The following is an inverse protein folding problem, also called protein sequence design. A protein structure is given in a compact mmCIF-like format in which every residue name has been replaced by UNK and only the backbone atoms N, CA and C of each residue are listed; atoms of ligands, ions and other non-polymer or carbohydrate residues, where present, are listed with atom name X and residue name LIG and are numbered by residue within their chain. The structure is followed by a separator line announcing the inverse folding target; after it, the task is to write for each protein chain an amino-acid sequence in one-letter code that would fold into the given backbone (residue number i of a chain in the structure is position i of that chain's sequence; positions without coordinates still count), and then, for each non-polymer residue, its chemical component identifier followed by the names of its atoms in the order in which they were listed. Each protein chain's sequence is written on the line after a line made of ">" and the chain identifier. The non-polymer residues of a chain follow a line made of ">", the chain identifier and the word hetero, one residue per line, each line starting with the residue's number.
data_IF_812520928236
#
_entry.id   IF_812520928236
#
_cell.length_a   1.000
_cell.length_b   1.000
_cell.length_c   1.000
_cell.angle_alpha   90.00
_cell.angle_beta   90.00
_cell.angle_gamma   90.00
#
_symmetry.space_group_name_H-M   'P 1'
#
loop_
_entity.id
_entity.type
_entity.pdbx_description
1 polymer ?
#
# COMPACT_ATOMS: atom_id res chain seq x y z
N UNK A 1 18.67 13.39 9.16
CA UNK A 1 17.22 13.59 8.56
C UNK A 1 15.98 14.53 8.31
N UNK A 2 16.04 15.12 9.61
CA UNK A 2 15.15 16.35 9.67
C UNK A 2 14.99 17.49 8.77
N UNK A 3 16.63 18.10 8.17
CA UNK A 3 16.70 18.89 7.12
C UNK A 3 15.44 17.97 5.86
N UNK A 4 15.57 17.15 5.30
CA UNK A 4 15.17 16.43 4.03
C UNK A 4 13.61 16.09 4.29
N UNK A 5 13.07 15.93 5.25
CA UNK A 5 11.51 15.91 6.05
C UNK A 5 11.06 17.34 5.73
N UNK A 6 11.46 18.96 6.21
CA UNK A 6 11.06 19.78 6.08
C UNK A 6 10.84 20.18 4.73
N UNK A 7 12.34 19.98 4.04
CA UNK A 7 12.52 20.08 2.54
C UNK A 7 11.02 18.76 1.63
N UNK A 8 11.00 18.57 1.81
CA UNK A 8 9.69 17.42 1.92
C UNK A 8 8.05 18.45 1.98
N UNK A 9 8.02 18.36 3.27
CA UNK A 9 6.71 19.16 3.80
C UNK A 9 7.15 20.46 2.90
N UNK A 10 7.54 21.09 2.30
CA UNK A 10 7.76 22.14 1.68
C UNK A 10 7.60 23.61 3.06
N UNK A 11 8.15 23.17 4.38
CA UNK A 11 8.25 24.43 5.01
C UNK A 11 9.87 24.64 4.93
N UNK A 12 10.87 24.01 4.28
CA UNK A 12 12.27 24.42 4.09
C UNK A 12 12.34 24.59 2.63
N UNK A 13 13.04 25.78 2.04
CA UNK A 13 13.27 25.77 0.65
C UNK A 13 14.34 24.63 0.56
N UNK A 14 14.07 24.14 -0.95
CA UNK A 14 15.02 22.89 -1.55
C UNK A 14 14.61 23.11 -2.84
N UNK A 15 16.06 22.07 -3.77
CA UNK A 15 15.54 22.19 -4.79
C UNK A 15 15.69 20.58 -5.44
N UNK A 16 15.13 20.13 -4.79
CA UNK A 16 14.89 18.62 -5.27
C UNK A 16 13.57 18.20 -5.94
N UNK A 17 13.74 17.34 -6.35
CA UNK A 17 12.07 16.94 -7.23
C UNK A 17 11.25 16.51 -5.56
N UNK A 18 10.30 16.42 -5.47
CA UNK A 18 9.97 15.98 -3.64
C UNK A 18 9.59 14.27 -3.83
N UNK A 19 9.66 13.51 -5.04
CA UNK A 19 9.70 12.39 -5.23
C UNK A 19 11.28 11.38 -4.83
N UNK A 20 11.79 12.23 -5.35
CA UNK A 20 13.34 11.92 -4.99
C UNK A 20 13.89 12.62 -2.95
N UNK A 21 13.32 13.18 -2.98
CA UNK A 21 13.70 14.17 -1.48
C UNK A 21 12.89 12.69 -0.75
N UNK A 22 11.84 12.09 -0.67
CA UNK A 22 10.84 11.59 -0.31
C UNK A 22 11.87 10.09 -0.38
N UNK A 23 12.39 9.84 -1.43
CA UNK A 23 13.24 8.33 -1.59
C UNK A 23 14.27 8.50 -0.79
N UNK A 24 15.02 9.69 -0.89
CA UNK A 24 16.16 9.81 0.05
C UNK A 24 16.20 9.44 1.55
N UNK A 25 14.88 9.92 2.09
CA UNK A 25 14.52 9.98 3.69
C UNK A 25 14.27 8.38 3.61
N UNK A 26 13.29 7.42 2.96
CA UNK A 26 13.06 6.56 3.02
C UNK A 26 14.43 5.53 2.86
N UNK A 27 15.23 6.12 2.17
CA UNK A 27 16.64 5.16 1.71
C UNK A 27 16.97 4.97 3.40
N UNK A 28 17.82 6.39 3.28
CA UNK A 28 18.60 6.16 4.43
C UNK A 28 17.74 5.94 6.19
N UNK A 29 16.70 5.90 6.07
CA UNK A 29 16.10 5.22 7.51
C UNK A 29 15.55 3.97 7.21
N UNK A 30 16.03 3.20 5.71
CA UNK A 30 15.76 1.39 5.80
C UNK A 30 17.31 1.47 5.91
N UNK A 31 18.42 1.71 5.66
CA UNK A 31 19.89 1.24 5.87
C UNK A 31 20.26 1.60 7.34
N UNK A 32 19.40 2.39 8.32
CA UNK A 32 19.87 2.73 9.51
C UNK A 32 19.03 2.83 10.47
N UNK A 33 18.81 1.27 11.38
CA UNK A 33 17.65 1.38 12.04
C UNK A 33 16.77 2.15 13.01
N UNK A 34 18.26 2.50 14.06
CA UNK A 34 17.83 3.51 15.15
C UNK A 34 17.95 5.30 14.46
N UNK A 35 17.26 4.87 13.01
CA UNK A 35 16.63 6.40 12.38
C UNK A 35 14.53 6.21 11.81
N UNK A 36 14.75 4.97 12.27
CA UNK A 36 13.38 4.77 12.15
C UNK A 36 12.42 5.22 12.91
N UNK A 37 12.72 5.22 14.41
CA UNK A 37 11.80 5.61 15.72
C UNK A 37 12.11 7.09 15.38
N UNK A 38 13.33 7.85 15.54
CA UNK A 38 14.10 9.34 15.22
C UNK A 38 12.78 9.72 14.00
N UNK A 39 12.62 9.17 13.18
CA UNK A 39 11.88 9.83 12.04
C UNK A 39 10.44 9.52 11.89
N UNK A 40 9.38 8.66 12.73
CA UNK A 40 8.58 8.60 13.03
C UNK A 40 8.52 9.83 14.41
N UNK A 41 9.04 9.61 15.06
CA UNK A 41 8.76 11.01 16.18
C UNK A 41 9.09 12.35 15.79
N UNK A 42 10.12 12.48 14.67
CA UNK A 42 9.76 13.85 13.54
C UNK A 42 8.44 14.09 13.01
N UNK A 43 8.37 12.99 12.59
CA UNK A 43 6.81 13.20 11.85
C UNK A 43 5.48 13.53 12.40
N UNK A 44 5.57 12.81 13.81
CA UNK A 44 4.97 13.04 14.82
C UNK A 44 4.48 14.94 15.31
N UNK A 45 5.60 15.11 15.38
CA UNK A 45 6.14 16.33 15.88
C UNK A 45 5.77 17.61 14.83
N UNK A 46 6.01 17.24 13.87
CA UNK A 46 5.46 18.14 12.58
C UNK A 46 4.07 17.87 12.04
N UNK A 47 3.08 16.86 12.61
CA UNK A 47 1.72 17.06 12.10
C UNK A 47 1.22 17.40 13.34
N UNK A 48 1.52 16.76 14.66
CA UNK A 48 0.87 17.78 15.74
C UNK A 48 0.84 19.30 15.59
N UNK A 49 -0.19 19.75 15.88
CA UNK A 49 -0.92 21.27 15.93
C UNK A 49 0.00 22.18 14.68
N UNK A 50 -0.15 21.56 12.94
CA UNK A 50 0.14 21.85 12.47
C UNK A 50 -0.48 22.88 11.06
N UNK A 51 -0.67 23.93 11.62
CA UNK A 51 -1.85 24.76 10.93
C UNK A 51 -1.94 24.98 9.55
N UNK A 52 -1.00 25.02 8.53
CA UNK A 52 -0.45 24.28 7.17
C UNK A 52 -0.57 23.36 6.74
N UNK A 53 -2.46 23.50 5.89
CA UNK A 53 -2.65 22.01 5.53
C UNK A 53 -1.68 21.24 4.35
N UNK A 54 -1.01 22.34 3.22
CA UNK A 54 -0.48 21.93 2.50
C UNK A 54 1.05 21.03 3.33
N UNK A 55 1.95 20.98 4.37
CA UNK A 55 2.43 20.81 4.86
C UNK A 55 2.32 19.40 5.96
N UNK A 56 0.71 19.85 6.40
CA UNK A 56 0.20 18.71 7.35
C UNK A 56 0.06 17.54 6.67
N UNK A 57 -0.66 17.81 5.08
CA UNK A 57 -0.69 16.64 4.08
C UNK A 57 0.93 15.86 3.99
N UNK A 58 1.54 16.63 3.80
CA UNK A 58 2.94 15.86 3.51
C UNK A 58 3.40 15.30 4.67
N UNK A 59 3.65 15.67 5.70
CA UNK A 59 3.69 15.20 7.07
C UNK A 59 3.12 13.06 6.90
N UNK A 60 1.93 13.86 7.14
CA UNK A 60 0.90 12.18 6.86
C UNK A 60 1.18 11.44 5.56
N UNK A 61 1.57 11.63 4.27
CA UNK A 61 1.78 11.01 3.51
C UNK A 61 2.84 10.98 3.59
N UNK A 62 4.42 11.22 3.87
CA UNK A 62 5.38 10.75 4.04
C UNK A 62 5.42 9.71 5.59
N UNK A 63 4.13 9.86 6.58
CA UNK A 63 4.33 8.77 7.12
C UNK A 63 4.03 7.39 6.78
N UNK A 64 2.67 7.57 5.83
CA UNK A 64 2.09 6.36 5.63
C UNK A 64 3.17 5.84 4.75
N UNK A 65 3.76 6.34 3.70
CA UNK A 65 4.75 5.79 3.05
C UNK A 65 5.59 4.89 3.51
N UNK A 66 7.04 5.99 4.34
CA UNK A 66 7.81 5.00 5.80
C UNK A 66 6.85 3.73 6.06
N UNK A 67 5.73 3.31 6.77
CA UNK A 67 5.26 2.51 6.60
C UNK A 67 4.75 1.25 6.22
N UNK A 68 4.93 2.19 4.70
CA UNK A 68 4.91 0.78 3.75
C UNK A 68 6.51 0.27 3.56
N UNK A 69 7.34 0.63 3.81
CA UNK A 69 8.45 0.42 3.54
C UNK A 69 9.08 -0.49 5.21
N UNK A 70 9.46 0.25 6.31
CA UNK A 70 9.53 -0.47 7.25
C UNK A 70 8.80 -0.07 8.62
N UNK A 71 9.08 -1.12 9.61
CA UNK A 71 8.06 -0.83 10.81
C UNK A 71 8.62 0.24 11.40
N UNK A 72 8.09 0.71 12.40
CA UNK A 72 8.90 1.16 13.58
C UNK A 72 9.40 0.34 14.68
N UNK A 73 10.22 0.61 16.20
CA UNK A 73 10.72 -0.38 16.67
C UNK A 73 9.30 -1.14 17.25
N UNK A 74 9.32 -2.38 18.02
CA UNK A 74 8.30 -3.19 19.00
C UNK A 74 7.91 -1.92 19.88
N UNK A 75 9.42 -1.77 20.44
CA UNK A 75 8.75 -0.37 21.95
C UNK A 75 7.76 0.81 21.16
N UNK A 76 7.76 1.36 19.94
CA UNK A 76 7.55 2.53 19.55
C UNK A 76 6.62 2.21 19.26
N UNK A 77 5.89 1.20 18.67
CA UNK A 77 4.56 0.77 17.95
C UNK A 77 3.49 1.09 18.62
N UNK A 78 3.26 1.19 19.46
CA UNK A 78 2.02 0.93 20.62
C UNK A 78 2.11 2.49 20.75
N UNK A 79 3.12 3.32 20.91
CA UNK A 79 3.03 4.94 21.00
C UNK A 79 2.61 5.25 19.44
N UNK A 80 2.97 5.00 18.37
CA UNK A 80 2.72 5.47 17.10
C UNK A 80 1.55 5.06 16.74
N UNK A 81 0.76 3.86 17.14
CA UNK A 81 -0.72 3.38 16.65
C UNK A 81 -1.76 4.08 17.73
N UNK A 82 -1.32 4.36 18.94
CA UNK A 82 -2.67 5.53 19.57
C UNK A 82 -2.17 6.74 19.43
N UNK A 83 -1.16 7.16 18.34
CA UNK A 83 -1.16 8.49 17.85
C UNK A 83 -1.74 8.76 16.78
N UNK A 84 -1.61 7.55 15.48
CA UNK A 84 -2.44 7.62 14.54
C UNK A 84 -4.11 7.61 14.65
N UNK A 85 -4.28 6.44 15.76
CA UNK A 85 -5.56 6.25 16.29
C UNK A 85 -6.29 7.28 16.73
N UNK A 86 -5.87 8.48 17.63
CA UNK A 86 -6.07 9.29 18.16
C UNK A 86 -6.98 10.74 16.92
N UNK A 87 -6.09 10.74 15.96
CA UNK A 87 -6.59 11.17 14.97
C UNK A 87 -7.90 10.72 13.90
N UNK A 88 -7.82 9.19 13.93
CA UNK A 88 -8.73 8.75 13.19
C UNK A 88 -10.43 9.08 14.09
N UNK A 89 -9.89 9.22 15.40
CA UNK A 89 -11.10 9.72 16.38
C UNK A 89 -11.47 11.12 16.37
N UNK A 90 -10.63 12.27 15.87
CA UNK A 90 -10.76 13.99 16.14
C UNK A 90 -11.41 13.94 14.68
N UNK A 91 -11.12 13.08 13.67
CA UNK A 91 -11.78 13.52 12.56
C UNK A 91 -13.06 13.38 12.45
N UNK A 92 -13.98 12.41 13.49
CA UNK A 92 -15.20 12.35 13.52
C UNK A 92 -15.98 13.63 14.05
N UNK A 93 -15.63 14.56 14.20
CA UNK A 93 -15.88 15.78 14.41
C UNK A 93 -16.68 16.99 13.50
N UNK A 94 -17.77 17.10 13.55
CA UNK A 94 -18.43 17.97 12.23
C UNK A 94 -17.88 19.25 12.15
N UNK A 95 -16.46 19.23 11.09
CA UNK A 95 -15.87 20.37 10.69
C UNK A 95 -16.58 21.85 9.87
N UNK A 96 -16.83 23.36 10.59
CA UNK A 96 -17.67 24.01 9.63
C UNK A 96 -17.32 24.09 8.60
N UNK A 97 -15.88 24.24 7.94
CA UNK A 97 -15.78 24.68 6.64
C UNK A 97 -15.36 23.45 5.92
N UNK A 98 -15.69 23.72 4.07
CA UNK A 98 -15.80 22.94 3.47
C UNK A 98 -14.22 22.42 3.15
N UNK A 99 -13.04 23.53 3.10
CA UNK A 99 -11.29 23.05 2.43
C UNK A 99 -11.16 22.62 4.16
N UNK A 100 -11.78 22.84 5.24
CA UNK A 100 -11.20 22.30 6.50
C UNK A 100 -11.36 20.88 6.64
N UNK A 101 -13.07 20.58 6.40
CA UNK A 101 -13.49 19.02 5.87
C UNK A 101 -12.71 18.12 4.75
N UNK A 102 -12.38 18.80 3.57
CA UNK A 102 -11.25 18.23 2.53
C UNK A 102 -10.49 17.88 3.24
N UNK A 103 -9.65 18.43 3.85
CA UNK A 103 -8.22 18.45 4.35
C UNK A 103 -8.63 17.14 5.42
N UNK A 104 -9.65 17.63 6.37
CA UNK A 104 -9.38 16.60 7.34
C UNK A 104 -9.87 15.28 6.61
N UNK A 105 -10.40 14.91 5.90
CA UNK A 105 -11.24 13.87 4.80
C UNK A 105 -9.31 13.31 4.34
N UNK A 106 -8.90 13.57 3.90
CA UNK A 106 -7.55 13.29 3.30
C UNK A 106 -6.52 12.76 4.45
N UNK A 107 -6.29 13.96 5.79
CA UNK A 107 -5.63 13.25 7.39
C UNK A 107 -6.07 12.20 7.11
N UNK A 108 -7.90 11.65 7.65
CA UNK A 108 -8.49 10.51 7.85
C UNK A 108 -7.59 9.52 6.75
N UNK A 109 -7.65 9.33 5.36
CA UNK A 109 -7.56 8.79 4.83
C UNK A 109 -5.87 8.21 4.96
N UNK A 110 -5.02 8.82 4.51
CA UNK A 110 -3.59 9.01 5.17
C UNK A 110 -3.57 8.05 6.71
N UNK A 111 -4.37 8.44 7.78
CA UNK A 111 -4.50 8.05 8.76
C UNK A 111 -5.03 6.51 9.08
N UNK A 112 -6.20 6.03 8.06
CA UNK A 112 -6.54 5.03 8.29
C UNK A 112 -5.12 3.77 7.67
N UNK A 113 -4.81 4.36 6.22
CA UNK A 113 -3.50 3.95 5.64
C UNK A 113 -2.22 3.53 6.65
N UNK A 114 -2.61 4.38 7.46
CA UNK A 114 -0.94 4.14 8.81
C UNK A 114 -1.81 3.03 9.43
N UNK A 115 -2.68 2.95 10.09
CA UNK A 115 -3.29 2.21 10.60
C UNK A 115 -3.58 0.54 10.18
N UNK A 116 -3.67 0.62 9.45
CA UNK A 116 -4.11 -0.53 8.44
C UNK A 116 -2.83 -1.51 8.42
N UNK A 117 -1.39 -0.44 8.06
CA UNK A 117 -0.23 -0.97 8.07
C UNK A 117 0.62 -1.65 9.39
N UNK A 118 -0.15 -0.63 10.51
CA UNK A 118 0.70 -1.25 11.65
C UNK A 118 0.05 -2.02 12.07
N UNK A 119 -1.26 -2.62 12.01
CA UNK A 119 -1.91 -3.64 12.51
C UNK A 119 -1.41 -5.09 11.63
N UNK A 120 -0.95 -4.76 10.40
CA UNK A 120 -0.83 -5.74 9.69
C UNK A 120 0.66 -6.18 10.32
N UNK A 121 1.98 -5.22 10.29
CA UNK A 121 3.03 -5.49 11.10
C UNK A 121 3.11 -6.49 12.37
N UNK A 122 2.47 -5.96 13.14
CA UNK A 122 1.67 -6.60 14.27
C UNK A 122 1.49 -7.90 14.23
N UNK A 123 0.35 -8.10 13.39
CA UNK A 123 -0.36 -9.43 12.45
C UNK A 123 0.87 -10.85 11.94
N UNK A 124 1.40 -10.34 10.84
CA UNK A 124 2.26 -10.97 9.71
C UNK A 124 3.65 -10.75 10.03
N UNK A 125 3.91 -9.96 11.09
CA UNK A 125 5.82 -9.35 11.22
C UNK A 125 5.72 -8.31 9.87
N UNK A 126 7.00 -7.73 9.95
CA UNK A 126 7.22 -7.06 8.80
C UNK A 126 7.91 -7.58 7.97
N UNK A 127 7.95 -7.56 6.22
CA UNK A 127 8.60 -7.80 5.50
C UNK A 127 9.76 -7.60 5.52
N UNK A 128 11.20 -7.75 5.76
CA UNK A 128 12.55 -7.72 6.17
C UNK A 128 12.66 -7.72 4.33
N UNK A 129 12.65 -6.35 3.57
CA UNK A 129 13.09 -6.41 2.66
C UNK A 129 14.69 -6.64 2.67
N UNK A 130 14.68 -7.28 1.49
CA UNK A 130 15.89 -8.14 1.24
C UNK A 130 16.86 -6.80 0.44
N UNK A 131 16.11 -6.18 -0.21
CA UNK A 131 17.14 -5.06 -0.94
C UNK A 131 16.51 -3.52 -0.12
N UNK A 132 17.03 -2.57 -0.06
CA UNK A 132 16.54 -1.20 -0.31
C UNK A 132 16.07 -0.79 -1.18
N UNK A 133 14.70 0.25 -1.06
CA UNK A 133 13.76 0.29 -2.18
C UNK A 133 14.00 1.50 -3.07
N UNK A 134 13.90 0.97 -4.17
CA UNK A 134 14.03 1.74 -5.30
C UNK A 134 12.57 3.16 -5.21
N UNK A 135 13.09 3.78 -6.34
CA UNK A 135 12.25 5.50 -6.45
C UNK A 135 10.88 5.17 -6.89
N UNK A 136 10.80 3.76 -7.33
CA UNK A 136 9.80 3.22 -8.43
C UNK A 136 8.69 2.80 -7.46
N UNK A 137 9.25 1.62 -6.27
CA UNK A 137 8.66 1.14 -5.16
C UNK A 137 7.88 2.49 -4.07
N UNK A 138 8.95 3.06 -4.00
CA UNK A 138 8.23 4.55 -3.63
C UNK A 138 7.48 5.22 -3.36
N UNK A 139 7.33 5.20 -5.04
CA UNK A 139 6.10 6.06 -5.70
C UNK A 139 4.93 5.42 -5.84
N UNK A 140 5.48 4.09 -6.06
CA UNK A 140 4.38 2.66 -5.78
C UNK A 140 3.51 3.11 -4.46
N UNK A 141 4.12 2.98 -3.60
CA UNK A 141 3.91 2.68 -1.80
C UNK A 141 2.76 4.43 -1.89
N UNK A 142 3.26 5.40 -2.70
CA UNK A 142 2.56 6.87 -2.34
C UNK A 142 1.30 6.82 -3.09
N UNK A 143 1.16 6.13 -4.31
CA UNK A 143 -0.32 5.91 -4.92
C UNK A 143 -0.72 5.12 -4.40
N UNK A 144 -0.23 4.01 -3.64
CA UNK A 144 -1.37 2.87 -3.36
C UNK A 144 -2.20 3.65 -2.06
N UNK A 145 -1.95 4.68 -1.13
CA UNK A 145 -2.52 5.65 -0.56
C UNK A 145 -3.92 5.52 -1.02
N UNK A 146 -4.23 6.31 -1.61
CA UNK A 146 -5.64 6.52 -2.33
C UNK A 146 -6.43 5.48 -3.68
N UNK A 147 -5.28 4.88 -4.21
CA UNK A 147 -5.75 3.74 -5.27
C UNK A 147 -5.60 2.27 -4.42
N UNK A 148 -6.41 1.79 -3.73
CA UNK A 148 -6.08 0.37 -2.89
C UNK A 148 -6.13 -0.28 -3.97
N UNK A 149 -5.37 -2.08 -3.56
CA UNK A 149 -5.16 -2.59 -4.86
C UNK A 149 -5.90 -3.65 -4.06
N UNK A 150 -6.33 -4.22 -5.30
CA UNK A 150 -6.61 -5.60 -4.91
C UNK A 150 -5.37 -7.25 -4.61
N UNK A 151 -4.40 -6.50 -4.64
CA UNK A 151 -2.80 -7.16 -4.23
C UNK A 151 -2.79 -6.75 -3.02
N UNK A 152 -2.45 -7.96 -2.14
CA UNK A 152 -1.72 -7.33 -0.50
C UNK A 152 -2.99 -7.04 0.10
N UNK A 153 -4.04 -6.65 0.06
CA UNK A 153 -5.45 -7.00 0.63
C UNK A 153 -6.30 -7.79 1.07
N UNK A 154 -7.09 -7.91 1.85
CA UNK A 154 -8.03 -8.97 2.70
C UNK A 154 -9.24 -9.24 1.41
N UNK A 155 -9.56 -10.58 1.57
CA UNK A 155 -10.94 -10.54 0.48
C UNK A 155 -11.80 -9.89 1.13
N UNK A 156 -12.21 -9.22 1.94
CA UNK A 156 -13.42 -8.03 2.43
C UNK A 156 -13.19 -6.54 1.70
N UNK A 157 -11.92 -6.17 1.71
CA UNK A 157 -11.49 -5.04 0.80
C UNK A 157 -11.73 -5.22 -0.60
N UNK A 158 -11.17 -6.48 -1.22
CA UNK A 158 -11.52 -6.88 -2.40
C UNK A 158 -12.74 -6.37 -2.91
N UNK A 159 -13.40 -7.61 -2.51
CA UNK A 159 -15.24 -7.81 -2.68
C UNK A 159 -15.14 -6.29 -2.70
N UNK A 160 -15.47 -5.44 -1.51
CA UNK A 160 -15.88 -3.89 -1.30
C UNK A 160 -15.73 -2.96 -2.34
N UNK A 161 -13.97 -3.10 -2.58
CA UNK A 161 -13.82 -2.41 -4.17
C UNK A 161 -14.59 -2.79 -5.34
N UNK A 162 -14.63 -4.15 -5.29
CA UNK A 162 -15.31 -4.66 -6.59
C UNK A 162 -16.78 -4.02 -6.71
N UNK A 163 -17.68 -3.55 -5.79
CA UNK A 163 -19.00 -3.47 -5.56
C UNK A 163 -19.24 -2.26 -6.44
N UNK A 164 -17.88 -1.28 -6.75
CA UNK A 164 -17.88 -0.14 -8.03
C UNK A 164 -18.37 -0.56 -9.21
N UNK A 165 -17.85 -1.90 -9.77
CA UNK A 165 -17.32 -1.85 -10.71
C UNK A 165 -18.54 -3.23 -11.13
N UNK A 166 -18.60 -3.98 -10.40
CA UNK A 166 -19.21 -5.39 -10.27
C UNK A 166 -19.79 -5.52 -9.52
N UNK A 167 -20.64 -5.09 -8.92
CA UNK A 167 -21.35 -5.20 -8.07
C UNK A 167 -22.60 -6.38 -7.58
N UNK A 168 -22.75 -7.27 -8.55
CA UNK A 168 -23.65 -8.52 -8.44
C UNK A 168 -23.05 -9.83 -8.61
N UNK A 169 -21.70 -9.57 -8.57
CA UNK A 169 -20.35 -10.84 -8.34
C UNK A 169 -20.15 -11.22 -7.27
N UNK A 170 -20.57 -12.35 -7.06
CA UNK A 170 -20.64 -13.41 -5.47
C UNK A 170 -19.39 -13.27 -5.29
N UNK A 171 -18.36 -13.52 -6.42
CA UNK A 171 -16.83 -13.89 -6.04
C UNK A 171 -16.27 -13.07 -6.82
N UNK A 172 -14.94 -12.84 -6.21
CA UNK A 172 -13.89 -12.05 -6.44
C UNK A 172 -13.72 -12.04 -8.45
N UNK A 173 -13.56 -10.78 -8.60
CA UNK A 173 -13.74 -10.65 -10.35
C UNK A 173 -12.53 -10.91 -10.57
N UNK A 174 -11.22 -11.14 -9.93
CA UNK A 174 -9.92 -11.45 -10.30
C UNK A 174 -9.83 -12.59 -10.26
N UNK A 175 -10.43 -13.25 -9.24
CA UNK A 175 -10.68 -15.12 -9.31
C UNK A 175 -11.36 -15.45 -10.36
N UNK A 176 -12.39 -15.01 -11.09
CA UNK A 176 -13.37 -15.36 -12.42
C UNK A 176 -12.54 -14.99 -13.62
N UNK A 177 -12.00 -13.53 -13.42
CA UNK A 177 -11.43 -13.33 -14.94
C UNK A 177 -10.34 -14.48 -15.11
N UNK A 178 -9.07 -14.13 -14.52
CA UNK A 178 -8.27 -15.05 -14.37
C UNK A 178 -8.26 -16.49 -14.52
N UNK A 179 -9.46 -16.92 -14.04
CA UNK A 179 -10.36 -18.55 -14.29
C UNK A 179 -10.41 -18.94 -15.88
N UNK A 180 -11.14 -17.82 -15.98
CA UNK A 180 -11.61 -17.78 -17.55
C UNK A 180 -10.95 -17.76 -18.27
N UNK A 181 -9.49 -16.55 -18.12
CA UNK A 181 -8.51 -17.03 -19.26
C UNK A 181 -7.82 -17.96 -19.13
N UNK A 182 -7.65 -18.51 -18.12
CA UNK A 182 -6.42 -19.95 -17.95
C UNK A 182 -7.51 -21.30 -18.79
N UNK A 183 -8.73 -20.81 -18.61
CA UNK A 183 -9.59 -22.01 -19.60
C UNK A 183 -9.73 -21.81 -21.09
N UNK A 184 -9.90 -20.86 -21.69
CA UNK A 184 -9.49 -19.46 -22.96
C UNK A 184 -8.31 -20.06 -23.51
N UNK A 185 -7.32 -20.12 -22.99
CA UNK A 185 -5.84 -20.34 -23.28
C UNK A 185 -5.49 -21.97 -23.34
N UNK A 186 -6.80 -22.64 -23.36
CA UNK A 186 -6.55 -24.78 -22.89
C UNK A 186 -5.93 -24.63 -21.89
N UNK A 187 -5.43 -23.92 -20.61
CA UNK A 187 -4.73 -24.54 -19.61
C UNK A 187 -5.30 -25.97 -18.65
N UNK A 188 -6.08 -26.35 -18.83
CA UNK A 188 -6.99 -27.19 -18.46
C UNK A 188 -5.95 -28.79 -18.88
N UNK A 189 -5.64 -28.73 -20.04
CA UNK A 189 -4.72 -29.21 -20.76
C UNK A 189 -3.04 -28.85 -20.73
N UNK A 190 -2.32 -28.02 -19.99
CA UNK A 190 -1.15 -27.67 -19.68
C UNK A 190 -0.91 -28.34 -18.19
N UNK A 191 0.43 -29.81 -18.75
CA UNK A 191 1.10 -29.92 -17.74
C UNK A 191 1.93 -28.92 -16.98
N UNK A 192 0.98 -29.17 -15.60
CA UNK A 192 2.11 -28.68 -14.54
C UNK A 192 1.78 -26.89 -14.61
N UNK A 193 0.53 -26.33 -14.77
CA UNK A 193 -0.11 -25.53 -14.98
C UNK A 193 0.00 -24.30 -14.07
N UNK A 194 0.42 -24.94 -12.70
CA UNK A 194 0.13 -24.09 -11.23
C UNK A 194 1.99 -24.22 -10.67
N UNK A 195 2.33 -25.07 -12.25
CA UNK A 195 4.15 -25.68 -11.34
C UNK A 195 4.76 -24.42 -11.97
N UNK A 196 4.84 -24.58 -13.57
CA UNK A 196 5.18 -24.15 -14.44
C UNK A 196 5.04 -22.39 -14.34
N UNK A 197 6.07 -21.68 -14.37
CA UNK A 197 6.17 -20.07 -13.85
C UNK A 197 5.84 -19.79 -15.36
N UNK A 198 4.46 -18.49 -15.86
CA UNK A 198 4.87 -17.87 -16.69
C UNK A 198 5.80 -16.99 -16.37
N UNK A 199 6.36 -15.97 -18.06
CA UNK A 199 6.97 -15.09 -18.08
C UNK A 199 6.56 -13.90 -17.06
N UNK A 200 7.80 -13.20 -15.99
CA UNK A 200 7.80 -12.50 -15.44
C UNK A 200 7.50 -10.97 -15.09
N UNK A 201 7.52 -10.71 -16.97
CA UNK A 201 6.86 -9.43 -16.91
C UNK A 201 6.02 -9.44 -17.76
N UNK A 202 5.67 -10.06 -18.29
CA UNK A 202 3.97 -10.68 -18.71
C UNK A 202 3.48 -10.44 -17.49
N UNK A 203 3.58 -11.40 -16.71
CA UNK A 203 3.12 -11.60 -14.88
C UNK A 203 2.85 -10.49 -14.18
N UNK A 204 3.36 -9.31 -14.30
CA UNK A 204 4.20 -8.53 -13.98
C UNK A 204 2.61 -6.79 -14.74
N UNK A 205 2.71 -7.08 -16.01
CA UNK A 205 2.17 -6.18 -16.66
C UNK A 205 0.31 -6.54 -16.81
N UNK A 206 0.09 -8.05 -16.49
CA UNK A 206 -0.95 -8.47 -15.98
C UNK A 206 -1.49 -8.00 -15.25
N UNK A 207 -1.05 -7.98 -14.04
CA UNK A 207 -0.99 -7.65 -12.49
C UNK A 207 -1.27 -6.03 -12.71
N UNK A 208 -0.56 -5.73 -13.29
CA UNK A 208 -0.74 -3.58 -13.31
C UNK A 208 -1.94 -3.28 -14.12
N UNK A 209 -2.58 -4.42 -15.39
CA UNK A 209 -3.53 -4.33 -15.80
C UNK A 209 -5.04 -4.72 -14.70
N UNK A 210 -4.99 -5.63 -14.43
CA UNK A 210 -5.79 -6.85 -13.83
C UNK A 210 -6.28 -5.85 -12.25
N UNK A 211 -5.44 -4.73 -11.96
CA UNK A 211 -5.34 -4.23 -10.72
C UNK A 211 -6.59 -2.69 -11.28
N UNK A 212 -6.45 -2.32 -12.34
CA UNK A 212 -7.02 -1.01 -12.74
C UNK A 212 -8.70 -1.72 -13.33
N UNK A 213 -8.81 -3.10 -12.88
CA UNK A 213 -9.91 -3.84 -13.27
C UNK A 213 -10.20 -3.62 -15.04
N UNK A 214 -9.06 -3.86 -15.61
CA UNK A 214 -9.34 -3.92 -17.29
C UNK A 214 -9.46 -5.69 -17.19
N UNK A 215 -9.82 -6.02 -17.88
CA UNK A 215 -9.78 -7.83 -18.60
C UNK A 215 -8.68 -7.83 -19.05
N UNK A 216 -8.25 -9.34 -19.04
CA UNK A 216 -6.70 -9.87 -19.26
C UNK A 216 -6.65 -10.33 -20.69
N UNK A 217 -7.81 -9.48 -22.04
CA UNK A 217 -8.22 -10.11 -22.97
C UNK A 217 -7.13 -10.42 -24.06
N UNK A 218 -5.55 -9.73 -23.61
CA UNK A 218 -4.50 -10.19 -24.43
C UNK A 218 -3.42 -10.89 -23.81
N UNK A 219 -3.37 -11.67 -22.56
CA UNK A 219 -2.79 -12.42 -22.26
C UNK A 219 -3.21 -13.94 -22.64
N UNK A 220 -1.57 -14.25 -23.92
CA UNK A 220 -1.73 -15.61 -24.47
C UNK A 220 -1.28 -16.59 -24.21
N UNK A 221 -0.70 -16.44 -22.93
CA UNK A 221 -0.11 -17.89 -22.02
C UNK A 221 -0.67 -17.98 -20.64
N UNK A 222 -1.49 -19.16 -20.61
CA UNK A 222 -2.08 -20.19 -19.32
C UNK A 222 -0.98 -19.93 -18.44
N UNK A 223 0.28 -20.03 -18.36
CA UNK A 223 0.49 -19.85 -17.56
C UNK A 223 1.21 -18.63 -16.85
N UNK A 224 0.82 -17.39 -17.51
CA UNK A 224 1.05 -16.30 -16.82
C UNK A 224 -0.04 -15.73 -16.15
N UNK A 225 -1.35 -16.22 -16.72
CA UNK A 225 -2.47 -16.00 -15.93
C UNK A 225 -2.86 -16.55 -14.56
N UNK A 226 -2.23 -18.16 -14.39
CA UNK A 226 -1.92 -19.02 -14.01
C UNK A 226 -0.91 -18.53 -12.40
N UNK A 227 0.21 -18.22 -12.99
CA UNK A 227 0.71 -17.39 -12.08
C UNK A 227 0.72 -15.82 -11.27
N UNK A 228 0.03 -15.71 -11.82
CA UNK A 228 -1.00 -14.41 -11.45
C UNK A 228 -1.78 -14.26 -10.28
N UNK A 229 -2.82 -15.75 -10.80
CA UNK A 229 -4.21 -15.80 -9.86
C UNK A 229 -3.49 -16.72 -8.57
N UNK A 230 -2.26 -17.41 -8.80
CA UNK A 230 -1.24 -17.90 -7.16
C UNK A 230 -0.63 -16.80 -7.07
N UNK A 231 -0.01 -15.79 -7.59
CA UNK A 231 0.00 -14.76 -6.84
C UNK A 231 -0.86 -14.21 -5.78
N UNK A 232 -2.22 -14.01 -6.70
CA UNK A 232 -3.13 -13.21 -5.94
C UNK A 232 -3.42 -14.14 -4.58
N UNK A 233 -3.76 -15.10 -4.49
CA UNK A 233 -3.85 -15.83 -3.86
C UNK A 233 -2.95 -15.66 -2.18
N UNK A 234 -1.62 -16.07 -2.98
CA UNK A 234 -0.57 -15.50 -1.55
C UNK A 234 0.01 -14.48 -1.20
N UNK A 235 -0.91 -13.33 -1.52
CA UNK A 235 -0.67 -12.03 -1.46
C UNK A 235 -1.97 -11.50 -0.86
N UNK A 236 -3.03 -12.60 -0.90
CA UNK A 236 -4.31 -11.97 0.16
C UNK A 236 -3.62 -11.82 1.43
N UNK A 237 -4.36 -10.44 2.59
CA UNK A 237 -3.80 -10.35 3.65
C UNK A 237 -4.09 -11.66 4.48
N UNK A 238 -5.58 -12.21 4.40
CA UNK A 238 -5.67 -13.59 5.37
C UNK A 238 -5.97 -14.54 4.20
N UNK A 239 -4.99 -15.48 4.15
CA UNK A 239 -4.86 -16.91 3.58
C UNK A 239 -5.94 -17.78 4.01
N UNK A 240 -6.76 -17.68 2.98
CA UNK A 240 -8.12 -18.60 2.51
C UNK A 240 -8.11 -20.07 2.57
N UNK A 241 -6.48 -20.18 2.57
CA UNK A 241 -5.95 -21.95 2.52
C UNK A 241 -5.51 -22.09 3.84
N UNK A 242 -5.56 -22.88 4.99
CA UNK A 242 -5.01 -23.02 6.02
C UNK A 242 -3.22 -23.79 5.54
N UNK A 243 -2.47 -23.76 5.86
CA UNK A 243 -0.68 -24.15 5.68
C UNK A 243 -0.75 -25.95 6.27
N UNK A 244 -2.00 -26.14 6.84
CA UNK A 244 -1.78 -27.66 7.47
C UNK A 244 -2.22 -28.72 6.32
N UNK A 245 -1.90 -28.52 4.95
CA UNK A 245 -2.63 -29.88 4.06
C UNK A 245 -1.57 -29.66 3.73
#
# INVERSE_FOLDING_TARGET
>A
MFKFLLVYMGDKKGNKDPDVALWEIVTKAWANQPLRDELYFQLIKQTTDNCCSSSLEKGWELMSVCLAMFPPSAKYHSYLEGYVYSHLKDNQRPVHKILEQEISNRIAQYAENCQYKLEKMAKTGSRKGQRQPTIAEVKAAKRAIFNPSMFGSTLEDTMEMQRINFPDLKLPWILGCLTERIIQQNGTAVEGIFRVPGDIDEVNALKVKTDSWAYPDDCNDPNVAASLLKQWFRDLKDPLLDESV
#
